data_IF_947881973988
#
_entry.id   IF_947881973988
#
_cell.length_a   1.000
_cell.length_b   1.000
_cell.length_c   1.000
_cell.angle_alpha   90.00
_cell.angle_beta   90.00
_cell.angle_gamma   90.00
#
_symmetry.space_group_name_H-M   'P 1'
#
loop_
_entity.id
_entity.type
_entity.pdbx_description
1 polymer ?
#
# COMPACT_ATOMS: atom_id res chain seq x y z
N UNK A 1 -23.39 42.76 10.79
CA UNK A 1 -23.92 41.49 10.78
C UNK A 1 -25.41 41.15 11.17
N UNK A 2 -25.46 41.39 9.59
CA UNK A 2 -27.43 40.70 10.14
C UNK A 2 -27.63 39.36 10.75
N UNK A 3 -28.28 39.48 11.27
CA UNK A 3 -28.82 37.73 11.96
C UNK A 3 -29.17 36.50 10.86
N UNK A 4 -29.21 36.95 9.41
CA UNK A 4 -29.03 36.14 8.21
C UNK A 4 -27.80 35.54 7.96
N UNK A 5 -26.70 36.59 8.05
CA UNK A 5 -25.07 36.12 8.05
C UNK A 5 -24.84 34.78 9.02
N UNK A 6 -25.19 35.22 10.46
CA UNK A 6 -24.63 34.29 11.31
C UNK A 6 -25.55 32.67 11.49
N UNK A 7 -26.38 32.98 10.79
CA UNK A 7 -27.50 31.49 10.17
C UNK A 7 -26.72 31.17 9.09
N UNK A 8 -26.03 31.50 8.02
CA UNK A 8 -25.54 31.03 7.10
C UNK A 8 -24.15 29.94 7.77
N UNK A 9 -23.24 30.45 8.04
CA UNK A 9 -22.38 30.48 8.55
C UNK A 9 -22.36 29.24 9.75
N UNK A 10 -23.60 29.25 10.52
CA UNK A 10 -23.77 27.86 11.21
C UNK A 10 -24.92 27.01 10.98
N UNK A 11 -24.86 27.10 9.74
CA UNK A 11 -25.48 25.90 8.22
C UNK A 11 -23.86 25.31 7.96
N UNK A 12 -23.43 26.12 7.21
CA UNK A 12 -22.26 25.48 6.08
C UNK A 12 -20.98 24.84 7.18
N UNK A 13 -21.13 25.19 8.53
CA UNK A 13 -19.97 24.96 9.60
C UNK A 13 -20.70 23.43 10.35
N UNK A 14 -22.12 22.99 9.75
CA UNK A 14 -22.60 22.28 10.45
C UNK A 14 -22.77 20.97 9.22
N UNK A 15 -23.06 21.39 7.76
CA UNK A 15 -22.69 20.31 6.86
C UNK A 15 -21.59 19.89 6.28
N UNK A 16 -20.30 20.66 6.89
CA UNK A 16 -18.83 20.51 6.40
C UNK A 16 -18.64 19.27 7.89
N UNK A 17 -18.74 19.65 9.29
CA UNK A 17 -18.42 18.87 10.50
C UNK A 17 -19.25 17.40 10.25
N UNK A 18 -20.51 17.44 9.67
CA UNK A 18 -21.45 16.00 9.27
C UNK A 18 -20.97 15.54 8.09
N UNK A 19 -20.66 15.60 7.63
CA UNK A 19 -19.72 14.84 6.05
C UNK A 19 -18.60 14.60 6.48
N UNK A 20 -17.68 15.38 7.18
CA UNK A 20 -16.59 14.54 7.30
C UNK A 20 -16.62 14.21 8.78
N UNK A 21 -17.24 13.67 10.15
CA UNK A 21 -17.33 12.41 10.76
C UNK A 21 -17.93 11.23 10.31
N UNK A 22 -18.51 11.46 9.11
CA UNK A 22 -18.61 9.95 8.39
C UNK A 22 -17.68 9.66 7.55
N UNK A 23 -16.62 10.37 7.11
CA UNK A 23 -15.36 9.69 6.44
C UNK A 23 -14.49 9.45 7.56
N UNK A 24 -14.12 9.75 8.45
CA UNK A 24 -13.23 9.07 9.58
C UNK A 24 -13.93 8.16 10.12
N UNK A 25 -15.12 7.47 10.64
CA UNK A 25 -15.78 6.77 10.97
C UNK A 25 -16.02 5.70 9.87
N UNK A 26 -15.89 6.01 8.58
CA UNK A 26 -15.62 4.95 7.60
C UNK A 26 -14.58 4.47 6.89
N UNK A 27 -13.50 5.32 7.13
CA UNK A 27 -12.30 5.09 6.93
C UNK A 27 -11.77 3.61 8.04
N UNK A 28 -12.15 3.89 9.30
CA UNK A 28 -11.92 2.50 10.09
C UNK A 28 -12.51 1.58 9.85
N UNK A 29 -13.08 1.05 8.95
CA UNK A 29 -14.07 -0.58 8.22
C UNK A 29 -13.02 -0.79 7.06
N UNK A 30 -12.43 -0.30 6.40
CA UNK A 30 -11.86 -0.52 5.24
C UNK A 30 -11.07 -1.99 5.15
N UNK A 31 -11.35 -2.81 4.27
CA UNK A 31 -10.49 -3.71 3.78
C UNK A 31 -9.46 -3.56 3.86
N UNK A 32 -8.03 -3.93 4.07
CA UNK A 32 -6.80 -3.28 3.73
C UNK A 32 -6.14 -4.23 2.52
N UNK A 33 -6.97 -5.09 2.11
CA UNK A 33 -6.20 -6.23 1.45
C UNK A 33 -7.27 -6.55 0.50
N UNK A 34 -7.36 -6.30 -1.07
CA UNK A 34 -8.01 -6.65 -1.73
C UNK A 34 -7.61 -8.22 -2.37
N UNK A 35 -8.35 -10.00 -2.01
CA UNK A 35 -7.83 -11.08 -2.45
C UNK A 35 -8.56 -11.15 -3.65
N UNK A 36 -8.49 -11.34 -4.95
CA UNK A 36 -9.09 -12.36 -5.74
C UNK A 36 -9.21 -13.57 -5.97
N UNK A 37 -10.17 -13.77 -5.32
CA UNK A 37 -10.15 -15.35 -4.68
C UNK A 37 -10.05 -16.10 -5.91
N UNK A 38 -10.21 -15.77 -7.31
CA UNK A 38 -9.96 -16.56 -8.41
C UNK A 38 -8.54 -16.69 -8.59
N UNK A 39 -8.01 -15.51 -8.47
CA UNK A 39 -6.39 -15.09 -8.67
C UNK A 39 -5.60 -16.32 -7.59
N UNK A 40 -5.80 -16.25 -6.03
CA UNK A 40 -5.48 -17.26 -5.37
C UNK A 40 -5.64 -18.70 -5.29
N UNK A 41 -7.19 -18.72 -6.03
CA UNK A 41 -7.15 -20.21 -6.46
C UNK A 41 -6.20 -20.53 -7.94
N UNK A 42 -6.30 -19.75 -8.60
CA UNK A 42 -5.07 -20.05 -10.02
C UNK A 42 -3.35 -20.18 -9.20
N UNK A 43 -2.87 -19.54 -8.23
CA UNK A 43 -2.10 -19.98 -8.19
C UNK A 43 -1.64 -21.32 -7.18
N UNK A 44 -3.08 -22.02 -6.30
CA UNK A 44 -3.16 -23.17 -5.68
C UNK A 44 -3.40 -23.76 -6.99
N UNK A 45 -3.94 -23.95 -7.90
CA UNK A 45 -3.91 -25.25 -9.04
C UNK A 45 -2.92 -24.88 -9.57
N UNK A 46 -1.49 -24.00 -9.94
CA UNK A 46 -0.18 -23.54 -10.72
C UNK A 46 0.64 -24.56 -9.64
N UNK A 47 0.88 -24.38 -8.39
CA UNK A 47 1.59 -25.10 -7.50
C UNK A 47 1.32 -26.56 -7.23
N UNK A 48 -0.16 -26.70 -7.39
CA UNK A 48 -0.79 -28.38 -7.30
C UNK A 48 0.15 -29.12 -8.30
N UNK A 49 -0.12 -28.70 -10.08
CA UNK A 49 0.19 -28.86 -11.08
C UNK A 49 1.58 -29.22 -10.75
N UNK A 50 2.25 -28.19 -10.60
CA UNK A 50 3.91 -28.69 -10.26
C UNK A 50 3.87 -29.81 -9.47
N UNK A 51 3.25 -29.75 -8.32
CA UNK A 51 3.17 -31.13 -6.90
C UNK A 51 2.88 -32.57 -7.86
N UNK A 52 2.09 -32.42 -9.25
CA UNK A 52 1.75 -33.54 -9.80
C UNK A 52 3.04 -33.68 -10.46
N UNK A 53 3.48 -32.94 -10.93
CA UNK A 53 4.55 -32.94 -12.10
C UNK A 53 5.78 -33.78 -10.98
N UNK A 54 6.36 -33.18 -10.35
CA UNK A 54 7.47 -33.67 -9.50
C UNK A 54 7.15 -35.10 -9.11
N UNK A 55 5.69 -35.73 -8.77
CA UNK A 55 5.76 -37.23 -8.60
C UNK A 55 5.61 -37.87 -9.45
N UNK A 56 5.31 -37.34 -10.74
CA UNK A 56 5.47 -38.08 -11.89
C UNK A 56 7.15 -38.25 -12.32
N UNK A 57 7.65 -37.19 -11.96
CA UNK A 57 9.27 -37.31 -12.39
C UNK A 57 10.08 -38.00 -11.22
N UNK A 58 9.16 -38.63 -10.32
CA UNK A 58 9.75 -39.17 -8.87
C UNK A 58 9.28 -40.03 -8.85
N UNK A 59 8.61 -40.77 -9.92
CA UNK A 59 8.23 -42.18 -10.10
C UNK A 59 8.76 -42.60 -11.37
N UNK A 60 9.25 -42.11 -12.30
CA UNK A 60 9.91 -42.11 -13.24
C UNK A 60 11.36 -42.48 -12.98
N UNK A 61 11.71 -41.36 -12.10
CA UNK A 61 13.53 -42.12 -11.46
C UNK A 61 13.48 -43.29 -10.31
N UNK A 62 12.87 -43.20 -10.02
CA UNK A 62 12.34 -44.50 -9.47
C UNK A 62 12.38 -45.48 -9.88
N UNK A 63 11.31 -45.85 -11.31
CA UNK A 63 11.38 -47.09 -12.42
C UNK A 63 12.96 -46.97 -12.83
N UNK A 64 13.64 -45.89 -12.98
CA UNK A 64 14.97 -45.84 -13.53
C UNK A 64 16.09 -46.58 -12.66
N UNK A 65 15.67 -46.55 -11.40
CA UNK A 65 16.82 -47.35 -10.34
C UNK A 65 17.77 -45.75 -10.09
N UNK A 66 17.38 -44.74 -10.54
CA UNK A 66 18.27 -43.52 -9.48
C UNK A 66 18.09 -42.89 -8.05
N UNK A 67 17.04 -43.70 -7.14
CA UNK A 67 17.45 -43.42 -5.97
C UNK A 67 18.38 -43.52 -5.09
N UNK A 68 19.29 -42.93 -5.25
CA UNK A 68 20.63 -42.79 -4.72
C UNK A 68 20.96 -42.83 -3.33
N UNK A 69 19.85 -41.94 -2.79
CA UNK A 69 20.34 -40.99 -1.10
C UNK A 69 19.23 -41.36 -0.11
N UNK A 70 19.88 -42.29 0.85
CA UNK A 70 19.49 -42.84 1.79
C UNK A 70 18.85 -40.91 3.01
N UNK A 71 17.81 -40.91 3.21
CA UNK A 71 17.79 -39.54 3.77
C UNK A 71 18.78 -39.88 5.16
N UNK A 72 19.72 -39.16 4.88
CA UNK A 72 20.95 -38.95 6.01
C UNK A 72 20.56 -37.29 6.67
N UNK A 73 20.55 -37.23 7.97
CA UNK A 73 20.82 -35.93 8.33
C UNK A 73 21.38 -34.57 8.19
N UNK A 74 21.88 -34.47 7.16
CA UNK A 74 22.02 -33.53 6.23
C UNK A 74 20.96 -32.92 5.18
N UNK A 75 20.22 -33.61 4.90
CA UNK A 75 18.76 -33.64 4.15
C UNK A 75 17.65 -32.86 5.05
N UNK A 76 17.83 -33.71 5.73
CA UNK A 76 16.70 -33.10 6.77
C UNK A 76 16.93 -31.18 7.08
N UNK A 77 18.82 -31.02 7.39
CA UNK A 77 19.51 -29.74 7.91
C UNK A 77 19.24 -28.92 6.97
N UNK A 78 19.51 -29.46 5.69
CA UNK A 78 19.45 -28.46 4.66
C UNK A 78 17.79 -27.94 4.47
N UNK A 79 16.84 -28.94 4.91
CA UNK A 79 15.41 -28.41 4.21
C UNK A 79 14.76 -27.86 5.18
N UNK A 80 15.09 -27.39 6.54
CA UNK A 80 15.22 -26.45 7.51
C UNK A 80 15.79 -25.38 7.56
N UNK A 81 17.05 -25.30 6.90
CA UNK A 81 17.70 -24.45 6.89
C UNK A 81 17.09 -23.49 5.63
N UNK A 82 16.81 -23.99 4.81
CA UNK A 82 15.72 -23.15 3.79
C UNK A 82 14.44 -23.20 4.05
N UNK A 83 14.03 -23.45 4.67
CA UNK A 83 12.48 -23.08 5.12
C UNK A 83 12.64 -21.69 6.44
N UNK A 84 13.95 -21.78 6.93
CA UNK A 84 14.15 -20.78 7.88
C UNK A 84 14.20 -19.73 7.42
N UNK A 85 15.44 -19.88 6.12
CA UNK A 85 15.44 -18.47 5.06
C UNK A 85 14.18 -17.98 4.67
N UNK A 86 13.52 -19.12 3.91
CA UNK A 86 11.88 -18.61 3.38
C UNK A 86 11.18 -17.74 3.95
N UNK A 87 11.22 -17.98 5.54
CA UNK A 87 10.84 -17.62 6.17
C UNK A 87 10.92 -15.96 6.81
N UNK A 88 12.16 -16.03 6.61
CA UNK A 88 13.00 -14.74 7.05
C UNK A 88 12.52 -13.52 5.67
N UNK A 89 12.65 -14.03 4.41
CA UNK A 89 12.35 -13.65 3.57
C UNK A 89 11.00 -13.29 2.88
N UNK A 90 10.32 -14.38 3.07
CA UNK A 90 8.73 -14.03 3.56
C UNK A 90 8.13 -12.90 4.43
N UNK A 91 8.80 -12.84 5.72
CA UNK A 91 8.56 -12.06 7.21
C UNK A 91 8.84 -10.59 6.25
N UNK A 92 9.87 -10.15 5.66
CA UNK A 92 10.49 -8.82 5.20
C UNK A 92 9.50 -8.79 4.33
N UNK A 93 8.86 -9.02 3.25
CA UNK A 93 7.94 -9.28 2.25
C UNK A 93 6.82 -8.71 2.80
N UNK A 94 6.41 -9.25 3.67
CA UNK A 94 4.90 -9.08 4.76
C UNK A 94 5.20 -7.89 5.50
N UNK A 95 6.46 -7.52 6.30
CA UNK A 95 6.38 -6.25 7.05
C UNK A 95 6.25 -4.85 5.93
N UNK A 96 6.77 -5.28 4.49
CA UNK A 96 6.76 -3.95 3.71
C UNK A 96 5.43 -3.70 3.13
N UNK A 97 4.66 -5.13 2.70
CA UNK A 97 3.60 -5.00 2.12
C UNK A 97 2.73 -4.57 3.20
N UNK A 98 2.52 -4.66 4.53
CA UNK A 98 1.72 -4.14 5.31
C UNK A 98 1.77 -2.95 5.77
N UNK A 99 2.92 -2.12 5.07
CA UNK A 99 3.48 -1.06 5.68
C UNK A 99 2.89 0.14 4.29
N UNK A 100 3.30 -0.67 3.26
CA UNK A 100 2.33 -0.24 2.00
C UNK A 100 0.78 -0.44 2.02
N UNK A 101 0.14 -0.95 2.47
CA UNK A 101 -1.38 -1.01 2.79
C UNK A 101 -2.21 -0.07 3.93
N UNK A 102 -1.11 0.16 4.85
CA UNK A 102 -1.13 1.17 5.44
C UNK A 102 -1.34 2.63 4.71
N UNK A 103 -0.30 2.80 3.79
CA UNK A 103 0.05 4.54 3.29
C UNK A 103 -1.51 4.58 2.59
N UNK A 104 -2.15 4.33 1.78
CA UNK A 104 -3.15 5.11 1.03
C UNK A 104 -4.05 5.75 2.43
N UNK A 105 -4.50 5.22 3.61
CA UNK A 105 -5.08 6.08 4.73
C UNK A 105 -4.45 6.74 5.38
N UNK A 106 -3.09 6.69 5.40
CA UNK A 106 -2.27 7.44 6.21
C UNK A 106 -2.41 8.94 5.35
N UNK A 107 -2.04 8.99 3.98
CA UNK A 107 -2.10 9.88 3.31
C UNK A 107 -3.48 10.56 3.46
N UNK A 108 -4.39 9.48 3.45
CA UNK A 108 -6.19 10.23 3.29
C UNK A 108 -6.31 10.89 4.43
N UNK A 109 -5.78 10.15 5.69
CA UNK A 109 -6.26 10.89 7.22
C UNK A 109 -4.97 12.45 7.04
N UNK A 110 -3.77 12.18 6.88
CA UNK A 110 -2.95 13.57 6.81
C UNK A 110 -3.77 14.70 5.61
N UNK A 111 -3.73 15.24 4.83
CA UNK A 111 -4.98 15.34 3.95
C UNK A 111 -5.87 15.90 4.11
N UNK A 112 -6.51 15.19 4.74
CA UNK A 112 -7.87 15.38 5.70
C UNK A 112 -7.45 16.67 7.28
N UNK A 113 -6.53 16.04 7.41
CA UNK A 113 -6.24 17.06 9.25
C UNK A 113 -5.56 18.30 7.82
N UNK A 114 -4.60 18.56 7.16
CA UNK A 114 -4.23 19.28 6.12
C UNK A 114 -5.22 20.30 6.37
N UNK A 115 -6.45 19.78 5.85
CA UNK A 115 -7.49 20.74 5.08
C UNK A 115 -8.11 21.28 6.25
N UNK A 116 -8.43 20.36 7.57
CA UNK A 116 -8.92 20.98 8.62
C UNK A 116 -8.29 22.19 9.40
N UNK A 117 -6.39 22.05 9.22
CA UNK A 117 -5.98 23.36 9.55
C UNK A 117 -6.43 24.60 8.55
N UNK A 118 -6.87 24.55 7.22
CA UNK A 118 -7.09 25.43 6.10
C UNK A 118 -8.28 25.89 6.73
N UNK A 119 -9.40 25.02 7.51
CA UNK A 119 -10.66 25.51 7.77
C UNK A 119 -10.78 26.37 8.83
N UNK A 120 -9.68 26.48 9.84
CA UNK A 120 -9.93 26.36 11.26
C UNK A 120 -8.57 28.25 10.97
N UNK A 121 -8.34 28.37 9.96
CA UNK A 121 -7.31 29.91 9.85
C UNK A 121 -6.85 30.43 8.61
N UNK A 122 -7.97 29.58 7.53
CA UNK A 122 -8.02 30.31 6.44
C UNK A 122 -9.51 30.94 6.11
N UNK A 123 -9.50 31.99 4.82
CA UNK A 123 -10.74 32.37 4.80
C UNK A 123 -11.41 31.55 3.86
N UNK A 124 -12.94 31.65 3.28
CA UNK A 124 -13.23 30.53 2.56
C UNK A 124 -13.01 30.12 1.21
N UNK A 125 -12.37 31.70 0.42
CA UNK A 125 -12.09 31.51 -0.83
C UNK A 125 -10.29 30.67 -0.29
N UNK A 126 -9.80 30.96 0.66
CA UNK A 126 -8.49 30.47 0.60
C UNK A 126 -8.50 28.78 0.79
N UNK A 127 -9.61 28.29 1.90
CA UNK A 127 -9.97 26.85 2.28
C UNK A 127 -10.28 26.19 0.27
N UNK A 128 -11.42 26.88 -0.08
CA UNK A 128 -11.83 26.53 -1.63
C UNK A 128 -10.45 26.41 -2.27
N UNK A 129 -9.83 27.12 -2.75
CA UNK A 129 -9.15 26.68 -3.10
C UNK A 129 -7.36 26.11 -2.45
N UNK A 130 -6.87 25.81 -1.60
CA UNK A 130 -6.73 25.08 -1.11
C UNK A 130 -6.97 23.11 -1.09
N UNK A 131 -8.82 23.40 -1.03
CA UNK A 131 -9.21 22.05 -1.25
C UNK A 131 -9.25 21.87 -2.93
N UNK A 132 -9.33 22.77 -4.02
CA UNK A 132 -8.91 22.54 -5.64
C UNK A 132 -7.73 21.42 -5.47
N UNK A 133 -6.52 22.08 -5.03
CA UNK A 133 -5.20 22.10 -5.31
C UNK A 133 -5.03 20.44 -4.50
N UNK A 134 -5.70 20.17 -3.35
CA UNK A 134 -5.77 19.07 -2.87
C UNK A 134 -6.35 17.54 -3.72
N UNK A 135 -7.64 18.01 -4.05
CA UNK A 135 -8.48 17.30 -5.28
C UNK A 135 -7.53 16.92 -6.26
N UNK A 136 -6.78 17.95 -7.15
CA UNK A 136 -6.12 17.56 -8.02
C UNK A 136 -4.43 16.49 -7.75
N UNK A 137 -4.39 17.01 -6.33
CA UNK A 137 -3.28 16.39 -5.61
C UNK A 137 -3.80 14.64 -5.86
N UNK A 138 -4.56 14.08 -4.96
CA UNK A 138 -5.39 13.24 -4.35
C UNK A 138 -5.62 12.23 -5.93
N UNK A 139 -6.08 13.16 -6.88
CA UNK A 139 -6.13 12.36 -8.36
C UNK A 139 -5.00 12.27 -8.33
N UNK A 140 -3.49 12.91 -8.83
CA UNK A 140 -2.63 12.67 -9.66
C UNK A 140 -1.77 11.29 -8.43
N UNK A 141 -2.48 11.20 -7.01
CA UNK A 141 -1.66 10.17 -6.28
C UNK A 141 -1.89 8.86 -6.55
N UNK A 142 -3.28 8.87 -6.86
CA UNK A 142 -4.53 7.96 -7.35
C UNK A 142 -3.56 7.19 -8.24
N UNK A 143 -3.36 8.27 -9.30
CA UNK A 143 -2.78 8.05 -10.68
C UNK A 143 -1.70 7.04 -10.89
N UNK A 144 -0.71 8.23 -10.08
CA UNK A 144 0.29 7.22 -10.10
C UNK A 144 0.41 6.46 -9.18
N UNK A 145 -0.01 5.73 -7.77
CA UNK A 145 0.07 4.43 -7.62
C UNK A 145 -0.75 3.34 -8.13
N UNK A 146 -1.81 3.83 -9.18
CA UNK A 146 -2.18 2.84 -10.20
C UNK A 146 -1.82 2.29 -10.97
N UNK A 147 -0.45 2.94 -11.57
CA UNK A 147 0.19 2.70 -12.67
C UNK A 147 1.64 2.69 -11.99
N UNK A 148 2.26 2.11 -11.15
CA UNK A 148 3.76 1.90 -10.92
C UNK A 148 4.82 0.97 -11.66
N UNK A 149 4.82 1.59 -12.82
CA UNK A 149 5.80 0.80 -13.86
C UNK A 149 7.11 1.49 -13.29
N UNK A 150 7.32 2.21 -12.88
CA UNK A 150 9.09 2.42 -12.38
C UNK A 150 9.17 3.47 -11.47
N UNK A 151 8.12 3.94 -10.52
CA UNK A 151 7.75 4.56 -9.37
C UNK A 151 6.68 5.75 -9.51
N UNK A 152 6.04 6.40 -8.63
CA UNK A 152 4.75 6.91 -8.71
C UNK A 152 4.66 7.81 -10.17
N UNK A 153 3.91 7.57 -11.21
CA UNK A 153 3.98 7.83 -12.13
C UNK A 153 3.50 10.13 -12.13
N UNK A 154 4.09 10.92 -11.93
CA UNK A 154 4.16 12.54 -11.90
C UNK A 154 4.06 12.45 -10.89
N UNK A 155 5.26 12.25 -10.05
CA UNK A 155 6.14 12.58 -8.80
C UNK A 155 6.32 14.03 -8.49
N UNK A 156 7.21 14.31 -9.93
CA UNK A 156 7.04 15.54 -9.80
C UNK A 156 6.36 16.57 -10.08
N UNK A 157 5.30 16.44 -10.55
CA UNK A 157 3.57 17.62 -10.73
C UNK A 157 3.14 17.21 -9.29
N UNK A 158 3.56 16.54 -8.63
CA UNK A 158 2.70 16.03 -7.35
C UNK A 158 4.27 16.90 -5.82
N UNK A 159 4.90 17.11 -6.43
CA UNK A 159 5.67 17.73 -5.39
C UNK A 159 5.72 18.87 -6.26
N UNK A 160 5.23 19.99 -7.39
CA UNK A 160 5.31 20.85 -7.57
C UNK A 160 3.83 21.16 -7.21
N UNK A 161 3.02 20.65 -6.55
CA UNK A 161 2.02 21.03 -5.99
C UNK A 161 2.17 21.31 -4.45
N UNK A 162 2.80 20.42 -4.32
CA UNK A 162 3.70 21.15 -2.75
C UNK A 162 4.05 22.21 -2.10
N UNK A 163 4.83 22.69 -3.28
CA UNK A 163 5.75 23.65 -3.31
C UNK A 163 4.40 24.99 -3.72
N UNK A 164 3.22 24.83 -4.52
CA UNK A 164 2.19 25.61 -4.41
C UNK A 164 1.78 25.82 -2.56
N UNK A 165 1.39 24.87 -2.53
CA UNK A 165 0.39 24.92 -0.99
C UNK A 165 1.76 25.64 -0.09
N UNK A 166 2.89 25.04 -0.22
CA UNK A 166 4.09 25.95 0.75
C UNK A 166 3.93 27.45 0.78
N UNK A 167 4.11 27.93 -0.67
CA UNK A 167 3.79 29.31 -0.83
C UNK A 167 2.76 30.17 -0.78
N UNK A 168 1.77 29.00 -0.61
CA UNK A 168 0.22 29.52 0.15
C UNK A 168 0.18 29.55 1.21
N UNK A 169 1.13 29.12 2.09
CA UNK A 169 1.49 28.59 4.18
C UNK A 169 2.03 29.70 4.30
N UNK A 170 2.88 30.23 3.44
CA UNK A 170 3.85 31.86 3.44
C UNK A 170 2.76 33.04 3.23
N UNK A 171 2.08 32.80 2.64
CA UNK A 171 1.33 33.76 1.65
C UNK A 171 0.05 34.57 3.05
N UNK A 172 -0.38 33.50 3.35
CA UNK A 172 -1.00 33.45 4.78
C UNK A 172 -0.79 34.22 5.83
N UNK A 173 0.50 33.48 6.00
CA UNK A 173 1.03 34.33 7.57
C UNK A 173 1.66 35.09 7.25
N UNK A 174 2.37 35.78 5.92
CA UNK A 174 2.46 37.35 6.12
C UNK A 174 1.54 37.87 5.77
N UNK A 175 0.39 37.71 5.00
CA UNK A 175 -0.96 38.48 5.65
C UNK A 175 -1.47 38.67 6.45
N UNK A 176 -1.45 38.00 7.37
CA UNK A 176 -2.04 37.35 8.99
C UNK A 176 -1.07 38.41 9.83
N UNK A 177 0.28 38.26 9.73
CA UNK A 177 1.04 39.66 10.35
C UNK A 177 1.07 40.51 10.39
N UNK A 178 0.80 41.28 9.40
CA UNK A 178 0.42 42.06 8.59
C UNK A 178 -0.94 43.02 8.71
N UNK A 179 -1.80 42.22 9.04
CA UNK A 179 -3.31 42.89 9.46
C UNK A 179 -3.71 42.27 10.84
N UNK A 180 -3.19 42.06 11.27
CA UNK A 180 -3.98 41.30 12.60
C UNK A 180 -2.92 41.71 13.93
N UNK A 181 -2.72 42.48 14.21
CA UNK A 181 -2.38 42.73 15.73
C UNK A 181 -3.55 41.82 16.40
N UNK A 182 -3.89 40.44 16.62
CA UNK A 182 -5.30 40.03 16.96
C UNK A 182 -4.47 39.12 18.25
N UNK A 183 -5.02 39.35 19.76
CA UNK A 183 -4.06 38.92 20.61
C UNK A 183 -4.83 37.31 20.51
N UNK A 184 -4.35 36.37 20.26
CA UNK A 184 -4.58 35.01 20.06
C UNK A 184 -3.80 34.05 19.63
N UNK A 185 -3.91 34.30 18.25
CA UNK A 185 -3.33 33.44 17.35
C UNK A 185 -1.55 33.28 16.78
N UNK A 186 -0.98 33.09 17.11
CA UNK A 186 0.36 32.99 16.88
C UNK A 186 0.52 32.64 15.16
N UNK A 187 0.87 33.40 14.25
CA UNK A 187 1.05 32.81 13.13
C UNK A 187 2.08 31.97 13.36
N UNK A 188 3.19 32.08 13.97
CA UNK A 188 4.16 31.37 13.28
C UNK A 188 3.93 29.42 14.23
N UNK A 189 2.71 29.46 14.99
CA UNK A 189 2.21 28.38 15.39
C UNK A 189 1.78 27.50 14.40
N UNK A 190 0.64 28.09 13.42
CA UNK A 190 0.24 27.80 12.67
C UNK A 190 0.63 27.51 11.41
N UNK A 191 1.83 28.22 10.95
CA UNK A 191 2.65 28.07 10.22
C UNK A 191 3.73 26.73 10.30
N UNK A 192 4.13 26.56 11.79
CA UNK A 192 4.63 25.50 11.61
C UNK A 192 3.95 24.35 11.98
N UNK A 193 2.52 24.25 12.44
CA UNK A 193 1.73 23.22 12.22
C UNK A 193 1.08 22.58 10.71
N UNK A 194 1.26 23.54 10.30
CA UNK A 194 0.84 23.10 8.52
C UNK A 194 2.19 22.87 7.77
N UNK A 195 3.16 23.19 7.86
CA UNK A 195 4.45 22.69 7.54
C UNK A 195 4.94 21.25 7.91
N UNK A 196 4.55 20.91 9.44
CA UNK A 196 4.56 20.08 9.36
C UNK A 196 3.59 18.86 8.88
N UNK A 197 2.64 19.31 8.86
CA UNK A 197 1.40 18.17 8.15
C UNK A 197 1.71 17.64 6.91
N UNK A 198 1.88 18.77 5.90
CA UNK A 198 2.98 18.96 4.50
C UNK A 198 4.01 17.73 4.36
N UNK A 199 4.68 18.29 5.46
CA UNK A 199 5.85 17.73 5.33
C UNK A 199 5.57 15.76 6.21
N UNK A 200 4.83 15.37 6.50
CA UNK A 200 4.45 14.80 6.39
C UNK A 200 3.75 13.94 5.26
N UNK A 201 3.00 14.41 5.03
CA UNK A 201 1.94 13.59 3.65
C UNK A 201 2.92 13.58 2.61
N UNK A 202 4.33 14.88 2.55
CA UNK A 202 5.25 14.60 1.54
C UNK A 202 6.30 13.73 2.09
N UNK A 203 6.66 13.14 2.89
CA UNK A 203 7.34 12.37 3.53
C UNK A 203 6.66 10.53 3.07
N UNK A 204 5.12 10.47 3.22
CA UNK A 204 4.73 9.52 3.23
C UNK A 204 4.59 8.99 1.15
N UNK A 205 4.63 10.08 0.67
CA UNK A 205 4.73 9.71 -0.74
C UNK A 205 5.91 9.52 -1.01
N UNK A 206 6.96 9.97 -0.58
CA UNK A 206 8.27 9.53 -1.07
C UNK A 206 8.75 8.31 -0.87
N UNK A 207 8.11 7.94 0.39
CA UNK A 207 8.16 6.26 1.14
C UNK A 207 7.26 5.48 0.20
N UNK A 208 6.08 5.62 -0.25
CA UNK A 208 5.53 5.37 -1.50
C UNK A 208 6.23 5.10 -2.70
N UNK A 209 6.79 6.13 -2.90
CA UNK A 209 7.37 6.40 -4.73
C UNK A 209 8.43 5.54 -4.14
N UNK A 210 9.92 5.39 -3.11
CA UNK A 210 10.80 4.43 -2.81
C UNK A 210 9.97 2.85 -2.97
N UNK A 211 9.35 2.49 -2.23
CA UNK A 211 8.82 1.04 -2.38
C UNK A 211 8.71 1.17 -3.63
N UNK A 212 7.64 1.36 -4.28
CA UNK A 212 7.30 1.12 -5.68
C UNK A 212 8.79 1.20 -6.58
N UNK A 213 9.57 1.49 -6.41
CA UNK A 213 10.89 2.04 -7.42
C UNK A 213 11.94 0.72 -6.95
N UNK A 214 12.02 0.40 -5.38
CA UNK A 214 12.50 -0.61 -5.01
C UNK A 214 11.31 -1.94 -5.07
N UNK A 215 11.28 -2.28 -5.93
CA UNK A 215 10.91 -3.50 -6.25
C UNK A 215 11.41 -4.63 -4.91
N UNK A 216 10.93 -5.25 -4.57
CA UNK A 216 11.74 -6.37 -2.70
C UNK A 216 12.77 -7.34 -3.31
N UNK A 217 13.77 -6.47 -4.13
CA UNK A 217 15.07 -7.43 -4.63
C UNK A 217 14.89 -8.48 -5.96
N UNK A 218 14.62 -7.76 -6.97
CA UNK A 218 14.88 -8.70 -8.15
C UNK A 218 15.84 -10.30 -7.71
N UNK A 219 16.73 -9.54 -7.11
CA UNK A 219 17.59 -10.66 -6.17
C UNK A 219 17.12 -11.81 -5.29
N UNK A 220 16.18 -10.90 -4.46
CA UNK A 220 15.16 -11.75 -3.62
C UNK A 220 14.12 -12.82 -3.63
N UNK A 221 13.87 -12.40 -4.94
CA UNK A 221 13.46 -13.21 -6.12
C UNK A 221 13.95 -14.31 -6.80
N UNK A 222 15.25 -13.89 -6.96
CA UNK A 222 16.07 -14.57 -7.97
C UNK A 222 16.67 -15.71 -7.27
N UNK A 223 16.65 -15.39 -5.74
CA UNK A 223 17.40 -16.16 -4.25
C UNK A 223 16.14 -17.39 -4.44
N UNK A 224 14.86 -16.66 -3.95
CA UNK A 224 14.04 -17.23 -3.49
C UNK A 224 13.90 -18.63 -4.71
N UNK A 225 14.06 -18.17 -6.21
CA UNK A 225 13.89 -19.30 -7.36
C UNK A 225 14.99 -20.64 -6.80
N UNK A 226 16.22 -20.15 -6.85
CA UNK A 226 17.30 -20.73 -6.56
C UNK A 226 17.23 -21.71 -5.34
N UNK A 227 16.52 -21.26 -4.16
CA UNK A 227 16.24 -22.13 -3.02
C UNK A 227 15.09 -23.21 -3.42
N UNK A 228 14.76 -22.48 -4.12
CA UNK A 228 13.37 -23.86 -4.51
C UNK A 228 13.49 -24.81 -5.44
N UNK A 229 14.43 -24.21 -6.41
CA UNK A 229 15.02 -25.07 -7.41
C UNK A 229 16.26 -26.23 -6.64
N UNK A 230 16.76 -25.69 -5.91
CA UNK A 230 17.75 -26.73 -4.74
C UNK A 230 16.79 -27.39 -3.57
N UNK A 231 16.07 -26.97 -3.46
CA UNK A 231 14.93 -27.88 -2.31
C UNK A 231 14.38 -29.36 -3.07
N UNK A 232 13.61 -28.74 -4.40
CA UNK A 232 13.13 -29.36 -5.22
C UNK A 232 14.12 -30.68 -5.63
N UNK A 233 15.04 -30.74 -6.04
CA UNK A 233 16.36 -31.04 -6.42
C UNK A 233 16.90 -32.56 -5.02
N UNK A 234 17.05 -31.99 -4.42
CA UNK A 234 17.38 -32.63 -3.14
C UNK A 234 15.98 -33.73 -2.81
N UNK A 235 14.97 -32.96 -2.38
CA UNK A 235 13.80 -33.66 -2.17
C UNK A 235 13.39 -34.88 -3.74
N UNK A 236 13.38 -34.66 -4.76
CA UNK A 236 13.98 -35.93 -5.63
C UNK A 236 14.57 -36.80 -5.50
N UNK A 237 15.68 -36.07 -4.95
CA UNK A 237 17.08 -37.35 -4.85
C UNK A 237 16.80 -38.47 -3.55
N UNK A 238 15.88 -38.03 -2.60
CA UNK A 238 15.41 -38.98 -1.41
C UNK A 238 14.80 -39.99 -1.45
N UNK A 239 15.56 -40.74 -0.82
CA UNK A 239 14.94 -42.40 -0.86
C UNK A 239 13.86 -42.52 0.11
N UNK A 240 12.77 -42.57 -0.05
CA UNK A 240 11.53 -43.30 0.77
C UNK A 240 11.53 -44.81 0.71
N UNK A 241 10.94 -45.22 1.97
CA UNK A 241 11.08 -46.31 2.56
C UNK A 241 9.31 -46.62 2.43
N UNK A 242 8.15 -45.90 3.06
CA UNK A 242 6.85 -46.09 3.31
C UNK A 242 6.43 -44.97 1.52
N UNK A 243 5.26 -45.78 1.32
CA UNK A 243 4.25 -45.08 0.32
C UNK A 243 3.87 -44.14 0.49
N UNK A 244 3.26 -43.46 2.13
CA UNK A 244 2.60 -42.75 2.70
C UNK A 244 3.76 -41.66 2.41
N UNK A 245 4.96 -41.47 2.68
CA UNK A 245 5.98 -40.65 2.79
C UNK A 245 6.01 -39.74 1.01
N UNK A 246 5.91 -40.90 0.08
CA UNK A 246 5.97 -40.86 -1.20
C UNK A 246 5.31 -39.72 -1.91
N UNK A 247 3.52 -40.31 -1.52
CA UNK A 247 2.95 -39.95 -2.49
C UNK A 247 2.47 -38.43 -1.52
N UNK A 248 1.84 -38.64 -0.33
CA UNK A 248 1.46 -37.29 0.67
C UNK A 248 2.55 -36.36 1.05
N UNK A 249 3.65 -37.09 1.81
CA UNK A 249 4.29 -35.78 2.58
C UNK A 249 5.19 -35.47 1.45
N UNK A 250 5.95 -36.05 0.87
CA UNK A 250 6.97 -35.36 -0.43
C UNK A 250 6.42 -34.08 -1.02
N UNK A 251 5.25 -34.49 -1.77
CA UNK A 251 4.34 -33.85 -2.67
C UNK A 251 3.86 -32.38 -1.79
N UNK A 252 3.21 -32.70 -0.89
CA UNK A 252 2.78 -31.41 0.17
C UNK A 252 3.98 -30.66 0.06
N UNK A 253 5.11 -30.95 0.64
CA UNK A 253 5.88 -30.04 0.88
C UNK A 253 6.72 -29.41 -0.10
N UNK A 254 6.64 -29.60 -1.61
CA UNK A 254 7.25 -29.11 -2.62
C UNK A 254 5.99 -28.38 -3.09
N UNK A 255 4.36 -28.70 -2.95
CA UNK A 255 3.32 -27.75 -2.81
C UNK A 255 3.48 -26.76 -2.37
N UNK A 256 4.09 -26.89 -0.85
CA UNK A 256 4.15 -25.69 0.03
C UNK A 256 5.12 -24.68 -0.09
N UNK A 257 6.48 -25.09 -0.92
CA UNK A 257 7.80 -24.67 -1.44
C UNK A 257 7.05 -23.61 -2.16
N UNK A 258 6.40 -24.23 -3.11
CA UNK A 258 5.97 -23.49 -4.32
C UNK A 258 5.08 -22.29 -4.20
N UNK A 259 4.18 -22.76 -3.23
CA UNK A 259 3.30 -22.25 -2.73
C UNK A 259 3.95 -20.38 -2.28
N UNK A 260 4.72 -21.08 -1.28
CA UNK A 260 5.65 -19.71 -0.91
C UNK A 260 6.06 -18.94 -1.61
N UNK A 261 6.33 -19.65 -2.72
CA UNK A 261 7.34 -18.69 -3.71
C UNK A 261 6.39 -17.86 -4.42
N UNK A 262 5.36 -18.41 -5.08
CA UNK A 262 4.20 -17.83 -5.64
C UNK A 262 3.85 -16.77 -4.96
N UNK A 263 3.22 -16.69 -3.71
CA UNK A 263 2.82 -15.82 -2.58
C UNK A 263 3.48 -14.57 -2.56
N UNK A 264 5.03 -15.00 -2.50
CA UNK A 264 6.25 -13.82 -2.31
C UNK A 264 6.30 -13.08 -3.63
N UNK A 265 5.97 -13.77 -5.00
CA UNK A 265 5.91 -13.13 -6.33
C UNK A 265 4.74 -12.14 -6.40
N UNK A 266 3.62 -12.92 -5.88
CA UNK A 266 2.36 -11.70 -5.94
C UNK A 266 2.57 -10.64 -4.87
N UNK A 267 3.39 -10.73 -3.72
CA UNK A 267 3.61 -9.77 -2.22
C UNK A 267 4.42 -8.82 -3.46
N UNK A 268 5.06 -8.94 -4.23
CA UNK A 268 6.46 -8.21 -4.21
C UNK A 268 5.87 -6.83 -5.18
N UNK A 269 5.27 -6.50 -5.79
CA UNK A 269 4.45 -5.43 -6.62
C UNK A 269 2.89 -5.18 -5.41
N UNK A 270 3.15 -4.29 -4.15
CA UNK A 270 2.06 -4.19 -3.95
C UNK A 270 0.79 -3.51 -4.29
N UNK A 271 1.57 -2.42 -5.27
CA UNK A 271 0.91 -1.34 -6.26
C UNK A 271 0.18 -2.24 -7.90
N UNK A 272 0.68 -3.07 -8.00
CA UNK A 272 -0.24 -3.82 -9.36
C UNK A 272 -1.30 -3.89 -9.26
N UNK A 273 -2.39 -3.51 -9.70
CA UNK A 273 -3.76 -3.60 -9.66
C UNK A 273 -4.08 -4.52 -10.33
N UNK A 274 -3.47 -5.20 -11.35
CA UNK A 274 -3.51 -6.34 -12.27
C UNK A 274 -3.11 -7.61 -11.14
N UNK A 275 -2.49 -7.76 -10.33
CA UNK A 275 -1.84 -8.64 -8.89
C UNK A 275 -2.99 -9.25 -8.37
N UNK A 276 -2.52 -10.76 -7.76
CA UNK A 276 -3.86 -11.23 -7.10
C UNK A 276 -4.12 -10.55 -5.89
N UNK A 277 -3.27 -10.11 -5.49
CA UNK A 277 -3.02 -9.20 -3.82
C UNK A 277 -2.39 -7.73 -4.26
N UNK A 278 -3.49 -7.11 -3.75
CA UNK A 278 -3.26 -5.88 -3.81
C UNK A 278 -3.82 -4.55 -2.87
N UNK A 279 -2.66 -3.34 -2.79
CA UNK A 279 -2.89 -3.13 -1.59
C UNK A 279 -4.03 -2.26 -2.17
N UNK A 280 -5.97 -1.91 -1.26
CA UNK A 280 -6.60 -0.83 -1.24
C UNK A 280 -6.14 0.28 -1.29
N UNK A 281 -6.39 1.20 -2.55
CA UNK A 281 -6.70 2.50 -2.48
C UNK A 281 -8.36 3.69 -2.49
N UNK A 282 -9.44 2.45 -1.95
CA UNK A 282 -10.39 2.68 -1.64
C UNK A 282 -10.59 4.44 -0.73
N UNK A 283 -9.58 3.80 0.16
CA UNK A 283 -9.88 5.45 1.10
C UNK A 283 -9.32 6.55 -0.18
N UNK A 284 -8.28 6.80 -0.19
CA UNK A 284 -7.67 8.01 -1.57
C UNK A 284 -9.20 8.16 -2.49
N UNK A 285 -10.01 7.23 -2.85
CA UNK A 285 -10.96 7.53 -4.31
C UNK A 285 -12.05 7.87 -3.20
N UNK A 286 -12.32 7.75 -2.32
CA UNK A 286 -13.47 7.95 -1.03
C UNK A 286 -13.09 9.43 -0.63
N UNK A 287 -11.96 9.70 -0.56
CA UNK A 287 -11.50 11.03 -0.23
C UNK A 287 -12.12 11.94 -1.32
N UNK A 288 -11.24 11.67 -2.68
CA UNK A 288 -11.03 12.52 -4.02
C UNK A 288 -12.68 12.62 -4.19
N UNK A 289 -13.83 11.48 -4.24
CA UNK A 289 -15.20 11.44 -4.62
C UNK A 289 -15.77 12.64 -3.47
N UNK A 290 -15.44 12.38 -2.42
CA UNK A 290 -15.98 13.61 -1.33
C UNK A 290 -15.48 14.68 -1.65
N UNK A 291 -14.37 15.16 -1.86
CA UNK A 291 -13.72 16.42 -1.73
C UNK A 291 -14.44 17.18 -2.99
N UNK A 292 -14.48 16.05 -4.16
CA UNK A 292 -15.19 16.78 -5.47
C UNK A 292 -16.91 16.94 -5.38
N UNK A 293 -17.20 16.22 -5.06
CA UNK A 293 -18.88 16.79 -4.65
C UNK A 293 -18.68 17.98 -3.62
N UNK A 294 -18.10 18.34 -2.51
CA UNK A 294 -18.21 19.34 -1.78
C UNK A 294 -17.50 20.27 -2.81
N UNK A 295 -16.85 20.34 -3.52
CA UNK A 295 -16.21 21.12 -4.63
C UNK A 295 -17.58 21.93 -5.39
N UNK A 296 -18.26 21.05 -6.08
CA UNK A 296 -19.82 21.02 -6.57
C UNK A 296 -20.22 21.92 -6.43
N UNK A 297 -20.56 21.07 -4.65
CA UNK A 297 -21.58 22.30 -3.70
C UNK A 297 -21.86 23.75 -3.55
N UNK A 298 -20.27 23.98 -3.31
CA UNK A 298 -19.85 25.41 -3.34
C UNK A 298 -19.38 26.27 -4.76
N UNK A 299 -19.52 25.78 -5.49
CA UNK A 299 -19.64 26.52 -7.07
C UNK A 299 -20.78 26.51 -7.38
N UNK A 300 -21.86 25.36 -6.68
CA UNK A 300 -23.68 26.11 -6.72
C UNK A 300 -24.16 27.15 -6.48
N UNK A 301 -23.42 27.91 -5.20
CA UNK A 301 -23.84 28.23 -3.97
C UNK A 301 -23.00 29.95 -4.35
N UNK A 302 -22.48 29.59 -4.95
CA UNK A 302 -21.87 31.31 -5.56
C UNK A 302 -22.40 32.12 -6.72
#
# INVERSE_FOLDING_TARGET
MSTTEASYLLMENKVGAKVHSKVLRDIEGYQIVNINAWAASAMFLKAALCSIIFVGVRFLLKYLGHESTTPIASVTAFMAGTYFVLSILFKGILDEYSECARMPTRITSDVVQYREFWELFGTDDEVYRVSTILSDFVEKVIVGIRNPKHGITGLDSILDDFEHLHDMQVALVQDREVKDNHPGINPMTVASNLSKQLNVIRAHILRADHVSRCNYLPVGLAFNWIVSICCTMVLLSVKTTDIIQEFTLLPSLVLFVYLFVMFMTEMDDPFDMNSSISVSIESLEKLHSTTRLWLQECKTAS
#
